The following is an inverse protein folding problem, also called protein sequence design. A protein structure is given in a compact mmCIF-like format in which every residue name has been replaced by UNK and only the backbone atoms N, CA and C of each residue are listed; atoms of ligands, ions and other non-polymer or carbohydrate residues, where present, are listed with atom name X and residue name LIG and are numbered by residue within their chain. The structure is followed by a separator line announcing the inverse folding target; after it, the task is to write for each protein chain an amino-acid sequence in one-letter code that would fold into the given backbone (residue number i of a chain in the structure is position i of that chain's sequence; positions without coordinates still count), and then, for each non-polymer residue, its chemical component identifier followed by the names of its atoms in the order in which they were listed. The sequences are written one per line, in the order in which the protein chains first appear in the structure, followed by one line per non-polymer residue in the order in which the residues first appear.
data_IF_794714967237
#
_entry.id   IF_794714967237
#
_cell.length_a   1.000
_cell.length_b   1.000
_cell.length_c   1.000
_cell.angle_alpha   90.00
_cell.angle_beta   90.00
_cell.angle_gamma   90.00
#
_symmetry.space_group_name_H-M   'P 1'
#
loop_
_entity.id
_entity.type
_entity.pdbx_description
1 polymer ?
#
# COMPACT_ATOMS: atom_id res chain seq x y z
N UNK A 1 -31.60 37.41 33.01
CA UNK A 1 -32.81 36.22 32.63
C UNK A 1 -33.37 36.60 31.16
N UNK A 2 -33.09 36.14 30.48
CA UNK A 2 -33.58 36.50 28.90
C UNK A 2 -35.45 36.32 29.01
N UNK A 3 -36.46 37.23 28.34
CA UNK A 3 -37.51 36.66 28.57
C UNK A 3 -37.97 35.56 27.44
N UNK A 4 -38.25 34.92 27.48
CA UNK A 4 -38.33 33.44 26.14
C UNK A 4 -39.69 33.55 25.28
N UNK A 5 -40.79 34.65 25.97
CA UNK A 5 -42.21 34.79 25.69
C UNK A 5 -42.35 35.92 24.94
N UNK A 6 -41.20 36.85 25.11
CA UNK A 6 -41.28 38.20 24.36
C UNK A 6 -41.15 37.79 23.34
N UNK A 7 -41.62 39.03 22.12
CA UNK A 7 -41.06 39.15 20.77
C UNK A 7 -39.37 39.64 21.43
N UNK A 8 -38.29 39.00 20.22
CA UNK A 8 -37.20 39.28 20.28
C UNK A 8 -36.54 39.99 18.87
N UNK A 9 -36.01 40.85 18.80
CA UNK A 9 -35.44 41.41 17.69
C UNK A 9 -34.64 40.49 16.79
N UNK A 10 -34.47 40.46 15.62
CA UNK A 10 -33.22 39.76 14.68
C UNK A 10 -32.07 39.86 15.04
N UNK A 11 -31.60 40.84 15.79
CA UNK A 11 -30.00 40.96 16.35
C UNK A 11 -29.94 40.47 17.53
N UNK A 12 -30.92 40.75 18.17
CA UNK A 12 -31.05 39.99 19.74
C UNK A 12 -30.77 38.53 19.50
N UNK A 13 -31.45 37.57 18.25
CA UNK A 13 -31.60 36.42 18.58
C UNK A 13 -30.61 36.06 17.62
N UNK A 14 -29.72 36.94 16.54
CA UNK A 14 -28.41 36.70 16.52
C UNK A 14 -27.28 36.47 17.22
N UNK A 15 -27.42 37.40 18.07
CA UNK A 15 -26.72 37.40 19.20
C UNK A 15 -26.56 35.98 20.14
N UNK A 16 -27.81 35.73 20.44
CA UNK A 16 -28.27 34.86 20.99
C UNK A 16 -28.22 33.07 20.82
N UNK A 17 -27.59 33.27 19.17
CA UNK A 17 -27.22 31.91 18.43
C UNK A 17 -25.75 31.83 17.92
N UNK A 18 -25.47 32.78 18.25
CA UNK A 18 -24.19 32.98 17.59
C UNK A 18 -24.06 33.66 16.43
N UNK A 19 -24.65 34.12 15.40
CA UNK A 19 -24.79 34.32 13.93
C UNK A 19 -25.12 35.96 13.57
N UNK A 20 -24.58 36.61 12.95
CA UNK A 20 -25.55 37.41 11.94
C UNK A 20 -26.44 38.00 11.88
N UNK A 21 -26.99 39.19 12.62
CA UNK A 21 -28.18 39.89 12.27
C UNK A 21 -28.93 39.62 10.29
N UNK A 22 -28.07 39.94 9.55
CA UNK A 22 -28.41 39.34 8.08
C UNK A 22 -28.73 37.90 7.85
N UNK A 23 -27.97 36.76 8.61
CA UNK A 23 -27.98 35.63 8.27
C UNK A 23 -29.58 35.47 9.48
N UNK A 24 -29.79 36.10 10.20
CA UNK A 24 -31.14 35.75 10.84
C UNK A 24 -32.26 36.10 9.43
N UNK A 25 -32.12 37.27 9.66
CA UNK A 25 -32.97 37.85 8.41
C UNK A 25 -33.05 37.25 6.69
N UNK A 26 -32.10 36.43 6.65
CA UNK A 26 -31.99 35.52 5.07
C UNK A 26 -32.51 34.21 5.73
N UNK A 27 -32.82 33.36 6.89
CA UNK A 27 -33.18 32.25 7.59
C UNK A 27 -34.88 32.25 7.94
N UNK A 28 -35.26 34.08 7.85
CA UNK A 28 -36.80 34.51 8.20
C UNK A 28 -37.36 34.76 6.53
N UNK A 29 -36.39 35.09 5.25
CA UNK A 29 -36.83 35.12 4.31
C UNK A 29 -36.73 33.51 3.77
N UNK A 30 -36.08 32.49 3.51
CA UNK A 30 -36.53 31.51 3.47
C UNK A 30 -37.14 30.36 4.10
N UNK A 31 -38.13 31.15 4.91
CA UNK A 31 -39.25 30.41 6.15
C UNK A 31 -38.46 29.26 6.62
N UNK A 32 -37.45 29.62 7.16
CA UNK A 32 -36.99 28.38 8.05
C UNK A 32 -37.26 29.34 9.47
N UNK A 33 -37.40 30.46 9.30
CA UNK A 33 -37.95 31.18 10.73
C UNK A 33 -39.12 31.77 10.27
N UNK A 34 -40.23 31.75 11.80
CA UNK A 34 -41.67 32.12 10.78
C UNK A 34 -41.52 33.53 12.05
N UNK A 35 -41.54 34.73 10.95
CA UNK A 35 -41.99 36.02 11.75
C UNK A 35 -42.68 36.53 12.56
N UNK A 36 -42.75 37.35 13.65
CA UNK A 36 -43.43 37.46 14.86
C UNK A 36 -43.76 36.34 15.87
N UNK A 37 -43.10 35.59 15.68
CA UNK A 37 -43.44 34.23 16.43
C UNK A 37 -42.10 34.31 17.77
N UNK A 38 -42.71 33.94 19.43
CA UNK A 38 -41.45 34.57 20.12
C UNK A 38 -39.94 33.84 20.00
N UNK A 39 -38.93 34.03 20.64
CA UNK A 39 -37.21 33.80 20.72
C UNK A 39 -37.78 31.74 20.88
N UNK A 40 -38.35 31.81 21.51
CA UNK A 40 -38.70 30.59 22.06
C UNK A 40 -38.70 29.63 21.00
N UNK A 41 -39.48 29.93 19.86
CA UNK A 41 -40.07 28.94 18.67
C UNK A 41 -39.06 28.87 17.89
N UNK A 42 -38.62 30.66 17.39
CA UNK A 42 -37.13 30.58 16.31
C UNK A 42 -36.16 29.70 16.54
N UNK A 43 -35.81 29.62 18.36
CA UNK A 43 -34.73 29.00 18.69
C UNK A 43 -34.81 27.42 18.10
N UNK A 44 -36.30 26.64 18.59
CA UNK A 44 -36.86 25.31 17.88
C UNK A 44 -36.53 25.28 16.74
N UNK A 45 -37.07 26.27 16.13
CA UNK A 45 -36.61 26.30 14.52
C UNK A 45 -35.65 26.10 14.12
N UNK A 46 -34.35 27.10 14.17
CA UNK A 46 -33.39 27.30 13.94
C UNK A 46 -32.44 25.49 14.57
N UNK A 47 -32.59 25.51 15.45
CA UNK A 47 -32.38 23.77 15.86
C UNK A 47 -33.27 22.49 15.32
N UNK A 48 -33.76 22.88 14.38
CA UNK A 48 -34.70 21.50 13.60
C UNK A 48 -34.22 21.71 12.43
N UNK A 49 -33.50 22.75 11.69
CA UNK A 49 -33.03 23.12 10.69
C UNK A 49 -31.39 22.90 10.57
N UNK A 50 -31.07 23.16 11.56
CA UNK A 50 -29.33 22.71 11.62
C UNK A 50 -29.35 21.02 11.55
N UNK A 51 -30.40 20.34 12.62
CA UNK A 51 -30.73 18.57 12.26
C UNK A 51 -30.90 18.37 11.48
N UNK A 52 -31.60 18.52 10.44
CA UNK A 52 -32.15 18.63 9.39
C UNK A 52 -30.83 18.58 7.76
N UNK A 53 -30.02 19.51 8.12
CA UNK A 53 -28.64 19.95 7.10
C UNK A 53 -27.55 18.85 8.09
N UNK A 54 -27.46 18.75 9.20
CA UNK A 54 -26.52 17.77 9.80
C UNK A 54 -26.84 16.25 9.00
N UNK A 55 -28.16 15.60 9.45
CA UNK A 55 -28.89 14.39 8.67
C UNK A 55 -28.52 14.44 7.03
N UNK A 56 -28.89 15.60 6.63
CA UNK A 56 -28.79 15.84 5.16
C UNK A 56 -27.27 15.56 4.28
N UNK A 57 -26.18 15.89 5.30
CA UNK A 57 -24.59 15.83 4.79
C UNK A 57 -24.02 14.31 5.07
N UNK A 58 -25.27 13.37 6.27
CA UNK A 58 -24.83 12.30 6.65
C UNK A 58 -25.19 11.51 5.52
N UNK A 59 -26.33 11.99 4.88
CA UNK A 59 -27.23 11.45 4.20
C UNK A 59 -26.92 11.49 2.29
N UNK A 60 -25.99 12.79 2.44
CA UNK A 60 -25.45 12.85 0.89
C UNK A 60 -24.07 12.04 0.94
N UNK A 61 -23.71 10.95 2.06
CA UNK A 61 -22.47 10.69 1.82
C UNK A 61 -21.29 11.60 2.19
N UNK A 62 -21.27 12.83 2.30
CA UNK A 62 -20.07 13.67 2.13
C UNK A 62 -19.10 13.28 3.52
N UNK A 63 -19.16 12.04 4.42
CA UNK A 63 -18.54 12.16 5.15
C UNK A 63 -17.92 10.91 4.66
N UNK A 64 -18.50 9.90 4.03
CA UNK A 64 -18.55 8.95 3.47
C UNK A 64 -17.16 9.18 2.31
N UNK A 65 -17.16 10.39 1.64
CA UNK A 65 -16.46 10.84 0.59
C UNK A 65 -15.30 11.19 0.90
N UNK A 66 -15.24 12.23 2.22
CA UNK A 66 -14.35 12.26 2.72
C UNK A 66 -13.09 11.50 2.94
N UNK A 67 -13.72 10.48 3.79
CA UNK A 67 -12.90 8.64 4.44
C UNK A 67 -12.67 8.50 3.15
N UNK A 68 -13.40 8.20 1.58
CA UNK A 68 -13.28 7.22 0.61
C UNK A 68 -11.31 8.52 -0.30
N UNK A 69 -11.64 9.34 -0.04
CA UNK A 69 -10.33 10.50 -0.30
C UNK A 69 -9.01 10.42 0.55
N UNK A 70 -9.33 9.93 1.81
CA UNK A 70 -8.39 9.94 2.55
C UNK A 70 -7.78 8.47 3.00
N UNK A 71 -8.35 7.20 2.35
CA UNK A 71 -8.00 6.05 1.87
C UNK A 71 -7.62 6.11 0.56
N UNK A 72 -8.44 6.66 -0.60
CA UNK A 72 -7.08 7.30 -1.97
C UNK A 72 -5.90 7.93 -1.04
N UNK A 73 -6.13 9.07 -0.72
CA UNK A 73 -4.62 9.15 -0.68
C UNK A 73 -3.30 8.59 0.01
N UNK A 74 -3.75 7.70 1.25
CA UNK A 74 -3.22 6.57 1.63
C UNK A 74 -2.26 5.78 0.68
N UNK A 75 -3.56 5.03 -0.16
CA UNK A 75 -2.95 4.43 -1.55
C UNK A 75 -1.98 4.70 -2.29
N UNK A 76 -2.37 5.93 -2.77
CA UNK A 76 -1.16 6.77 -3.69
C UNK A 76 -0.10 7.07 -2.65
N UNK A 77 -0.24 7.71 -1.33
CA UNK A 77 1.52 7.93 -0.98
C UNK A 77 2.43 6.27 -0.99
N UNK A 78 1.48 5.39 -0.65
CA UNK A 78 2.02 4.10 -0.41
C UNK A 78 2.29 3.69 -2.01
N UNK A 79 1.95 3.56 -3.01
CA UNK A 79 2.18 3.68 -4.39
C UNK A 79 3.44 4.18 -4.85
N UNK A 80 3.67 5.95 -4.50
CA UNK A 80 5.04 6.51 -4.62
C UNK A 80 6.07 5.71 -3.70
N UNK A 81 5.40 5.69 -2.85
CA UNK A 81 6.98 5.23 -1.71
C UNK A 81 7.72 3.73 -1.86
N UNK A 82 6.62 2.99 -3.18
CA UNK A 82 7.06 1.39 -3.36
C UNK A 82 7.47 2.28 -4.79
N UNK A 83 7.46 2.86 -5.50
CA UNK A 83 8.30 3.60 -6.72
C UNK A 83 9.51 4.25 -6.35
N UNK A 84 9.33 4.97 -4.95
CA UNK A 84 10.88 5.40 -4.56
C UNK A 84 11.77 4.50 -4.13
N UNK A 85 10.92 3.46 -3.49
CA UNK A 85 12.21 2.33 -3.09
C UNK A 85 12.57 1.18 -4.30
N UNK A 86 11.89 1.24 -5.58
CA UNK A 86 12.72 0.72 -6.78
C UNK A 86 13.87 1.61 -7.18
N UNK A 87 13.11 3.38 -7.10
CA UNK A 87 14.16 4.23 -7.93
C UNK A 87 15.66 3.77 -6.93
N UNK A 88 15.41 3.64 -5.94
CA UNK A 88 16.40 3.55 -5.16
C UNK A 88 17.35 2.10 -5.00
N UNK A 89 16.73 1.40 -5.96
CA UNK A 89 16.98 0.23 -6.18
C UNK A 89 16.95 -0.90 -4.27
N UNK A 90 16.28 -0.37 -3.38
CA UNK A 90 16.25 -1.14 -2.29
C UNK A 90 15.14 -2.17 -3.12
N UNK A 91 14.21 -2.12 -4.01
CA UNK A 91 13.53 -2.61 -3.96
C UNK A 91 13.47 -3.43 -5.58
N UNK A 92 13.82 -4.37 -5.97
CA UNK A 92 13.75 -5.19 -7.61
C UNK A 92 12.49 -5.68 -8.01
N UNK A 93 11.71 -5.48 -9.15
CA UNK A 93 10.90 -6.18 -9.62
C UNK A 93 11.28 -7.61 -10.26
N UNK A 94 10.48 -8.69 -9.85
CA UNK A 94 10.84 -10.22 -9.51
C UNK A 94 10.30 -10.03 -11.14
N UNK A 95 9.93 -9.90 -12.14
CA UNK A 95 9.87 -9.97 -13.25
C UNK A 95 11.35 -9.37 -13.99
N UNK A 96 11.59 -8.47 -13.10
CA UNK A 96 13.17 -7.86 -14.16
C UNK A 96 14.54 -8.43 -13.37
N UNK A 97 14.04 -9.55 -12.31
CA UNK A 97 14.77 -10.50 -11.77
C UNK A 97 15.38 -11.86 -12.64
N UNK A 98 14.21 -12.26 -13.07
CA UNK A 98 13.76 -13.51 -13.84
C UNK A 98 14.40 -13.47 -15.20
N UNK A 99 13.85 -12.22 -15.64
CA UNK A 99 14.55 -11.58 -17.32
C UNK A 99 15.97 -11.75 -17.19
N UNK A 100 16.97 -10.88 -15.88
CA UNK A 100 18.38 -10.96 -15.82
C UNK A 100 18.85 -12.32 -15.94
N UNK A 101 18.29 -13.20 -14.58
CA UNK A 101 18.59 -14.47 -14.27
C UNK A 101 18.62 -15.33 -15.68
N UNK A 102 17.03 -15.35 -16.15
CA UNK A 102 16.97 -16.09 -17.45
C UNK A 102 18.48 -16.29 -18.77
N UNK A 103 18.73 -14.60 -18.70
CA UNK A 103 19.27 -14.35 -19.96
C UNK A 103 20.61 -14.76 -19.56
N UNK A 104 20.97 -14.73 -17.42
CA UNK A 104 22.83 -15.29 -17.89
C UNK A 104 22.78 -16.50 -17.75
N UNK A 105 21.79 -17.08 -17.20
CA UNK A 105 21.40 -18.63 -17.21
C UNK A 105 21.57 -19.49 -18.69
N UNK A 106 21.03 -18.43 -19.79
CA UNK A 106 21.35 -18.87 -21.28
C UNK A 106 22.51 -18.81 -21.66
N UNK A 107 22.94 -17.81 -21.15
CA UNK A 107 24.74 -17.67 -21.83
C UNK A 107 25.81 -18.46 -21.35
N UNK A 108 25.31 -18.69 -19.86
CA UNK A 108 26.53 -19.63 -19.02
C UNK A 108 26.21 -21.08 -19.54
N UNK A 109 25.00 -21.52 -20.03
CA UNK A 109 24.62 -23.07 -20.40
C UNK A 109 24.99 -22.74 -22.05
N UNK A 110 25.80 -21.88 -22.80
CA UNK A 110 26.03 -22.18 -23.95
C UNK A 110 27.29 -22.16 -24.35
N UNK A 111 27.98 -21.59 -23.42
CA UNK A 111 29.51 -21.60 -22.79
C UNK A 111 29.63 -23.24 -21.92
N UNK A 112 29.07 -23.33 -21.64
CA UNK A 112 29.22 -24.70 -20.82
C UNK A 112 28.73 -26.06 -21.81
N UNK A 113 27.82 -26.04 -22.88
CA UNK A 113 27.79 -26.72 -23.96
C UNK A 113 28.82 -26.74 -25.11
N UNK A 114 29.72 -25.78 -24.95
CA UNK A 114 30.33 -25.51 -25.71
C UNK A 114 31.89 -26.11 -25.60
N UNK A 115 32.22 -26.69 -24.32
CA UNK A 115 33.18 -27.04 -23.92
C UNK A 115 33.57 -28.10 -23.92
N UNK A 116 32.89 -29.36 -24.40
CA UNK A 116 33.33 -30.87 -25.06
C UNK A 116 33.98 -30.81 -26.56
N UNK A 117 33.03 -29.33 -27.23
CA UNK A 117 33.71 -29.58 -28.74
C UNK A 117 34.72 -28.67 -28.85
N UNK A 118 34.92 -27.65 -27.82
CA UNK A 118 36.46 -27.50 -28.20
C UNK A 118 37.58 -28.09 -27.40
N UNK A 119 37.11 -28.82 -26.28
CA UNK A 119 38.26 -29.72 -26.03
C UNK A 119 38.89 -30.85 -26.99
N UNK A 120 37.46 -31.07 -27.80
CA UNK A 120 37.97 -32.43 -29.02
C UNK A 120 38.35 -31.73 -29.75
N UNK A 121 38.74 -30.15 -30.18
CA UNK A 121 39.46 -29.74 -31.09
C UNK A 121 41.39 -29.36 -31.02
N UNK A 122 41.14 -29.22 -29.80
CA UNK A 122 42.51 -28.35 -28.91
C UNK A 122 42.98 -29.88 -28.01
N UNK A 123 42.76 -30.86 -28.02
CA UNK A 123 43.21 -32.18 -26.91
C UNK A 123 43.01 -33.48 -27.52
N UNK A 124 44.07 -34.27 -27.56
CA UNK A 124 43.68 -35.80 -27.82
C UNK A 124 42.93 -36.60 -26.88
N UNK A 125 41.94 -35.86 -25.82
CA UNK A 125 41.22 -36.52 -25.22
C UNK A 125 40.55 -37.89 -25.55
N UNK A 126 40.46 -38.87 -25.56
CA UNK A 126 39.23 -39.55 -25.77
C UNK A 126 38.12 -39.78 -25.93
N UNK A 127 37.56 -40.67 -26.45
CA UNK A 127 35.99 -40.18 -26.91
C UNK A 127 35.01 -40.44 -25.72
N UNK A 128 35.76 -41.27 -24.75
CA UNK A 128 35.12 -42.27 -22.88
C UNK A 128 35.30 -40.77 -22.47
N UNK A 129 36.28 -40.08 -22.21
CA UNK A 129 36.50 -38.85 -21.70
C UNK A 129 35.58 -37.58 -21.84
N UNK A 130 35.45 -37.22 -23.26
CA UNK A 130 34.45 -35.93 -24.05
C UNK A 130 32.87 -36.32 -23.50
N UNK A 131 32.63 -37.77 -23.63
CA UNK A 131 31.41 -38.28 -22.98
C UNK A 131 31.15 -37.88 -21.38
N UNK A 132 32.10 -38.41 -20.92
CA UNK A 132 31.93 -38.04 -19.40
C UNK A 132 31.76 -36.44 -18.95
N UNK A 133 32.62 -36.00 -19.66
CA UNK A 133 32.86 -34.14 -19.76
C UNK A 133 31.27 -33.69 -20.04
N UNK A 134 30.98 -34.41 -21.12
CA UNK A 134 28.95 -34.22 -22.20
C UNK A 134 28.05 -34.47 -20.45
N UNK A 135 28.57 -35.82 -20.08
CA UNK A 135 27.66 -35.54 -18.88
C UNK A 135 27.25 -34.63 -18.06
N UNK A 136 28.72 -34.32 -17.40
CA UNK A 136 28.54 -33.64 -16.14
C UNK A 136 28.05 -32.42 -16.51
N UNK A 137 28.21 -31.83 -17.61
CA UNK A 137 27.20 -30.37 -18.30
C UNK A 137 26.26 -30.50 -18.52
N UNK A 138 25.65 -31.64 -18.89
CA UNK A 138 24.29 -31.84 -18.97
C UNK A 138 24.09 -31.56 -17.69
N UNK A 139 23.95 -32.50 -16.54
CA UNK A 139 23.92 -32.57 -15.09
C UNK A 139 23.64 -31.48 -14.54
N UNK A 140 24.56 -30.81 -14.56
CA UNK A 140 25.34 -29.06 -14.01
C UNK A 140 23.83 -28.03 -14.68
N UNK A 141 23.59 -28.39 -16.21
CA UNK A 141 22.87 -27.45 -16.66
C UNK A 141 21.30 -27.87 -16.12
N UNK A 142 21.12 -29.08 -15.91
CA UNK A 142 19.65 -29.61 -15.77
C UNK A 142 19.38 -29.17 -13.93
N UNK A 143 20.09 -28.91 -13.11
CA UNK A 143 20.29 -29.35 -11.91
C UNK A 143 20.22 -27.15 -11.87
N UNK A 144 20.91 -26.44 -12.30
CA UNK A 144 20.72 -25.23 -12.08
C UNK A 144 19.54 -24.64 -12.98
N UNK A 145 18.94 -25.61 -14.21
CA UNK A 145 17.45 -25.19 -14.73
C UNK A 145 16.19 -25.52 -13.49
N UNK A 146 16.40 -26.43 -12.51
CA UNK A 146 15.52 -27.03 -11.64
C UNK A 146 15.48 -26.00 -10.76
N UNK A 147 16.26 -25.18 -10.38
CA UNK A 147 16.66 -24.53 -9.00
C UNK A 147 15.27 -23.65 -9.02
N UNK A 148 14.50 -23.54 -7.88
CA UNK A 148 13.34 -22.70 -7.89
C UNK A 148 13.09 -21.93 -6.89
N UNK A 149 12.55 -20.88 -6.36
CA UNK A 149 12.31 -19.85 -5.02
C UNK A 149 12.49 -20.36 -3.48
N UNK A 150 11.82 -21.90 -3.75
CA UNK A 150 11.88 -22.61 -3.01
C UNK A 150 12.71 -23.09 -2.10
N UNK A 151 13.87 -23.88 -2.79
CA UNK A 151 15.11 -24.23 -3.18
C UNK A 151 15.78 -23.62 -2.12
N UNK A 152 15.58 -21.84 -2.23
CA UNK A 152 16.27 -20.91 -1.41
C UNK A 152 15.82 -20.92 -0.36
N UNK A 153 14.47 -20.69 0.27
CA UNK A 153 14.02 -20.63 1.67
C UNK A 153 14.50 -21.81 2.26
N UNK A 154 14.84 -23.27 2.41
CA UNK A 154 14.81 -24.36 2.80
C UNK A 154 16.48 -24.18 3.21
N UNK A 155 17.44 -23.68 1.88
CA UNK A 155 18.92 -23.19 2.12
C UNK A 155 19.04 -22.10 3.67
N UNK A 156 18.05 -21.06 3.48
CA UNK A 156 18.08 -20.06 5.20
C UNK A 156 17.72 -20.09 6.07
N UNK A 157 17.31 -21.62 6.19
CA UNK A 157 16.57 -22.34 7.27
C UNK A 157 17.15 -23.21 7.62
N UNK A 158 18.33 -23.76 6.80
CA UNK A 158 19.24 -24.65 7.19
C UNK A 158 20.31 -24.03 8.32
N UNK A 159 20.60 -22.96 7.39
CA UNK A 159 21.61 -21.88 7.58
C UNK A 159 21.66 -21.53 9.26
N UNK A 160 20.30 -21.01 9.30
CA UNK A 160 20.07 -20.03 10.63
C UNK A 160 19.99 -21.66 11.98
N UNK A 161 19.62 -22.70 11.85
CA UNK A 161 19.22 -23.88 12.39
C UNK A 161 21.16 -24.64 12.66
N UNK A 162 21.87 -24.81 11.71
CA UNK A 162 23.52 -24.59 11.70
C UNK A 162 23.74 -23.61 12.92
N UNK A 163 23.42 -22.35 12.90
CA UNK A 163 24.39 -21.24 13.72
C UNK A 163 23.60 -21.26 15.10
N UNK A 164 22.51 -21.71 15.11
CA UNK A 164 22.14 -21.87 16.65
C UNK A 164 22.54 -22.65 17.26
N UNK A 165 23.38 -24.16 16.40
CA UNK A 165 23.42 -25.20 17.17
C UNK A 165 25.33 -25.40 17.64
N UNK A 166 25.75 -24.25 17.29
CA UNK A 166 27.28 -23.93 17.07
C UNK A 166 27.52 -23.26 18.57
N UNK A 167 26.44 -22.19 18.71
CA UNK A 167 26.43 -21.18 20.03
C UNK A 167 25.96 -22.13 21.54
N UNK A 168 25.54 -23.27 21.04
CA UNK A 168 25.47 -23.37 22.30
C UNK A 168 26.42 -24.58 22.95
N UNK A 169 27.62 -25.14 21.95
CA UNK A 169 28.21 -26.19 22.39
C UNK A 169 29.78 -25.63 22.77
N UNK A 170 29.90 -24.65 23.48
CA UNK A 170 31.15 -24.09 23.77
C UNK A 170 31.29 -23.85 25.78
N UNK A 171 30.39 -24.64 26.60
CA UNK A 171 30.10 -24.50 27.85
C UNK A 171 30.37 -25.55 28.05
N UNK A 172 31.41 -26.26 28.48
CA UNK A 172 31.38 -27.62 29.09
C UNK A 172 32.51 -28.46 29.75
N UNK A 173 33.38 -27.53 30.53
CA UNK A 173 33.95 -28.09 31.29
C UNK A 173 34.08 -29.01 31.84
#
# INVERSE_FOLDING_TARGET
MIDQQARMSQAAFGDLVGISQPAVSDLLTRGVLTAGEPASVWLKQYCRNLREQAAGRQAAGELDLATERAALARAQREKVELQNAVTRRELAPVAVLEQVLSKVGRQIAGILEAIPVQLKRRSELTSEDLDFITREVVKARNQAAGITLADLVEEDEEGERNTEDVAYGLDGD
#
